data_IF_155482813329
#
_entry.id   IF_155482813329
#
_cell.length_a   1.000
_cell.length_b   1.000
_cell.length_c   1.000
_cell.angle_alpha   90.00
_cell.angle_beta   90.00
_cell.angle_gamma   90.00
#
_symmetry.space_group_name_H-M   'P 1'
#
loop_
_entity.id
_entity.type
_entity.pdbx_description
1 polymer ?
#
# COMPACT_ATOMS: atom_id res chain seq x y z
N UNK A 1 35.07 -20.90 -59.20
CA UNK A 1 35.39 -22.40 -59.53
C UNK A 1 34.76 -23.12 -58.56
N UNK A 2 33.42 -23.51 -59.19
CA UNK A 2 32.99 -24.72 -59.68
C UNK A 2 32.26 -25.43 -58.47
N UNK A 3 31.19 -25.77 -58.29
CA UNK A 3 30.18 -27.02 -58.82
C UNK A 3 29.99 -28.21 -57.83
N UNK A 4 29.16 -29.14 -57.65
CA UNK A 4 27.41 -28.95 -57.85
C UNK A 4 27.00 -30.05 -56.96
N UNK A 5 25.58 -29.74 -56.62
CA UNK A 5 24.62 -30.24 -57.83
C UNK A 5 24.52 -32.00 -57.40
N UNK A 6 23.80 -32.48 -56.81
CA UNK A 6 22.86 -33.85 -57.05
C UNK A 6 21.78 -34.66 -56.17
N UNK A 7 20.45 -34.21 -56.13
CA UNK A 7 19.48 -34.37 -56.64
C UNK A 7 19.03 -36.23 -56.07
N UNK A 8 17.69 -35.91 -56.09
CA UNK A 8 16.75 -36.82 -55.66
C UNK A 8 17.09 -38.26 -56.52
N UNK A 9 16.07 -39.26 -55.70
CA UNK A 9 14.34 -39.69 -56.48
C UNK A 9 13.90 -40.43 -54.90
N UNK A 10 12.28 -40.35 -55.19
CA UNK A 10 11.50 -41.23 -54.60
C UNK A 10 11.28 -42.50 -54.92
N UNK A 11 10.39 -43.12 -53.85
CA UNK A 11 9.24 -43.40 -54.50
C UNK A 11 8.29 -44.46 -53.41
N UNK A 12 7.15 -44.18 -52.71
CA UNK A 12 6.08 -44.98 -52.93
C UNK A 12 5.97 -46.04 -52.05
N UNK A 13 4.52 -46.42 -51.40
CA UNK A 13 3.66 -47.45 -51.41
C UNK A 13 2.91 -47.63 -49.99
N UNK A 14 1.44 -47.20 -50.11
CA UNK A 14 0.57 -47.42 -49.05
C UNK A 14 0.20 -49.35 -49.12
N UNK A 15 -0.31 -49.78 -48.41
CA UNK A 15 -1.74 -49.65 -48.24
C UNK A 15 -2.00 -50.10 -46.56
N UNK A 16 -3.60 -49.68 -47.05
CA UNK A 16 -4.90 -50.54 -46.15
C UNK A 16 -4.87 -50.78 -45.18
N UNK A 17 -5.86 -50.39 -43.90
CA UNK A 17 -6.30 -51.17 -43.40
C UNK A 17 -6.82 -51.98 -41.72
N UNK A 18 -7.38 -51.12 -41.12
CA UNK A 18 -8.05 -51.71 -40.11
C UNK A 18 -8.80 -50.77 -38.95
N UNK A 19 -9.88 -50.36 -39.11
CA UNK A 19 -10.43 -49.89 -38.33
C UNK A 19 -10.59 -50.56 -36.55
N UNK A 20 -10.33 -49.71 -35.58
CA UNK A 20 -10.43 -50.13 -34.22
C UNK A 20 -11.26 -48.63 -33.84
N UNK A 21 -12.88 -48.83 -33.61
CA UNK A 21 -13.27 -47.59 -32.73
C UNK A 21 -13.42 -47.79 -31.27
N UNK A 22 -12.20 -46.63 -30.84
CA UNK A 22 -12.25 -46.48 -29.41
C UNK A 22 -13.31 -46.05 -28.97
N UNK A 23 -14.20 -45.86 -27.75
CA UNK A 23 -15.33 -45.61 -27.37
C UNK A 23 -14.61 -44.15 -27.00
N UNK A 24 -15.32 -43.02 -26.97
CA UNK A 24 -14.74 -42.25 -26.18
C UNK A 24 -15.19 -42.31 -24.68
N UNK A 25 -14.24 -42.86 -23.77
CA UNK A 25 -14.62 -42.20 -22.55
C UNK A 25 -14.59 -40.68 -21.96
N UNK A 26 -16.57 -40.07 -21.78
CA UNK A 26 -16.43 -38.72 -21.05
C UNK A 26 -15.53 -38.58 -19.62
N UNK A 27 -14.62 -38.06 -19.72
CA UNK A 27 -14.17 -36.83 -18.92
C UNK A 27 -15.30 -36.67 -17.66
N UNK A 28 -14.51 -37.00 -16.29
CA UNK A 28 -15.60 -36.34 -15.27
C UNK A 28 -15.80 -35.16 -15.64
N UNK A 29 -17.00 -34.57 -15.45
CA UNK A 29 -17.39 -33.16 -15.31
C UNK A 29 -16.24 -32.33 -14.31
N UNK A 30 -15.49 -31.69 -14.49
CA UNK A 30 -14.54 -30.86 -13.70
C UNK A 30 -15.64 -30.14 -13.24
N UNK A 31 -15.83 -29.83 -11.84
CA UNK A 31 -16.57 -29.02 -11.30
C UNK A 31 -16.84 -27.53 -11.48
N UNK A 32 -17.56 -26.86 -12.10
CA UNK A 32 -17.63 -25.78 -12.31
C UNK A 32 -18.26 -25.13 -11.07
N UNK A 33 -17.86 -24.92 -9.79
CA UNK A 33 -18.13 -24.67 -8.45
C UNK A 33 -17.28 -23.86 -8.06
N UNK A 34 -15.88 -23.05 -9.02
CA UNK A 34 -15.03 -22.50 -8.24
C UNK A 34 -15.00 -21.09 -9.07
N UNK A 35 -15.69 -20.74 -9.85
CA UNK A 35 -15.80 -19.29 -10.92
C UNK A 35 -17.13 -18.36 -10.11
N UNK A 36 -18.10 -19.08 -9.66
CA UNK A 36 -19.56 -18.93 -8.96
C UNK A 36 -18.77 -18.12 -7.33
N UNK A 37 -17.98 -18.96 -6.15
CA UNK A 37 -17.97 -18.38 -5.61
C UNK A 37 -17.08 -17.75 -4.99
N UNK A 38 -15.87 -17.43 -5.85
CA UNK A 38 -14.87 -16.50 -5.78
C UNK A 38 -16.00 -14.75 -6.23
N UNK A 39 -16.73 -14.78 -6.95
CA UNK A 39 -17.57 -13.68 -7.49
C UNK A 39 -18.27 -12.69 -6.53
N UNK A 40 -18.47 -13.50 -4.91
CA UNK A 40 -18.79 -12.44 -4.46
C UNK A 40 -18.17 -12.54 -2.36
N UNK A 41 -16.79 -13.01 -2.43
CA UNK A 41 -16.26 -12.63 -1.24
C UNK A 41 -15.93 -10.62 -1.56
N UNK A 42 -16.36 -10.11 -0.37
CA UNK A 42 -16.01 -8.90 0.30
C UNK A 42 -14.94 -9.11 1.27
N UNK A 43 -14.08 -8.30 0.91
CA UNK A 43 -12.91 -8.62 2.05
C UNK A 43 -12.93 -6.90 2.96
N UNK A 44 -13.39 -6.62 3.86
CA UNK A 44 -13.00 -5.40 4.84
C UNK A 44 -11.81 -5.72 5.29
N UNK A 45 -11.07 -4.40 5.00
CA UNK A 45 -9.59 -3.95 5.34
C UNK A 45 -9.37 -3.25 5.94
N UNK A 46 -8.49 -2.77 6.80
CA UNK A 46 -8.92 -1.81 8.78
C UNK A 46 -7.13 -1.47 8.44
N UNK A 47 -6.73 -0.15 8.17
CA UNK A 47 -5.40 0.57 9.02
C UNK A 47 -6.03 1.07 10.13
N UNK A 48 -5.46 0.46 11.38
CA UNK A 48 -5.97 0.94 12.29
C UNK A 48 -4.64 1.93 13.16
N UNK A 49 -4.16 2.78 12.60
CA UNK A 49 -3.40 4.36 12.70
C UNK A 49 -3.58 4.65 14.24
N UNK A 50 -2.65 5.74 15.03
CA UNK A 50 -2.77 6.38 16.13
C UNK A 50 -3.75 7.25 15.94
N UNK A 51 -4.16 8.05 15.71
CA UNK A 51 -5.21 8.80 15.22
C UNK A 51 -6.64 8.80 14.96
N UNK A 52 -6.27 7.68 13.77
CA UNK A 52 -7.64 7.18 13.08
C UNK A 52 -7.21 5.82 12.25
N UNK A 53 -8.51 4.98 12.32
CA UNK A 53 -8.44 3.96 11.90
C UNK A 53 -8.78 4.07 10.14
N UNK A 54 -8.62 4.03 8.80
CA UNK A 54 -8.93 3.90 7.60
C UNK A 54 -9.50 2.58 7.12
N UNK A 55 -10.68 2.09 6.90
CA UNK A 55 -11.32 1.31 6.81
C UNK A 55 -11.73 1.41 4.54
N UNK A 56 -11.69 -0.03 4.32
CA UNK A 56 -12.63 0.10 2.91
C UNK A 56 -13.20 -1.43 2.61
N UNK A 57 -14.39 -1.82 1.94
CA UNK A 57 -14.94 -2.66 1.85
C UNK A 57 -14.36 -2.94 0.26
N UNK A 58 -13.60 -3.99 -0.14
CA UNK A 58 -13.01 -4.33 -1.50
C UNK A 58 -13.91 -5.45 -1.27
N UNK A 59 -15.23 -5.09 -2.83
CA UNK A 59 -15.17 -6.25 -3.85
C UNK A 59 -14.99 -6.77 -4.93
N UNK A 60 -15.06 -7.65 -5.55
CA UNK A 60 -14.75 -8.13 -7.21
C UNK A 60 -14.59 -7.27 -7.94
N UNK A 61 -15.05 -5.70 -7.95
CA UNK A 61 -15.12 -4.69 -9.17
C UNK A 61 -14.12 -3.81 -8.80
N UNK A 62 -13.82 -3.99 -7.11
CA UNK A 62 -13.21 -2.88 -6.51
C UNK A 62 -13.37 -1.93 -5.13
N UNK A 63 -13.34 -1.19 -4.88
CA UNK A 63 -13.66 -0.30 -3.51
C UNK A 63 -15.36 -0.33 -4.03
N UNK A 64 -16.03 -0.83 -3.11
CA UNK A 64 -16.92 -0.65 -2.70
C UNK A 64 -17.50 0.65 -1.72
N UNK A 65 -16.57 0.68 -0.71
CA UNK A 65 -16.44 1.96 -0.21
C UNK A 65 -15.28 2.38 0.63
N UNK A 66 -15.22 3.09 1.17
CA UNK A 66 -14.00 3.49 2.21
C UNK A 66 -14.69 4.66 3.10
N UNK A 67 -13.60 4.58 4.36
CA UNK A 67 -14.41 5.28 5.35
C UNK A 67 -12.85 5.59 6.12
N UNK A 68 -12.71 6.97 7.07
CA UNK A 68 -11.85 7.01 8.06
C UNK A 68 -12.76 7.37 9.10
N UNK A 69 -12.49 6.71 10.43
CA UNK A 69 -12.82 7.18 11.82
C UNK A 69 -12.33 7.36 12.94
N UNK A 70 -12.34 8.24 13.61
CA UNK A 70 -11.11 9.01 14.65
C UNK A 70 -11.55 7.74 15.55
N UNK A 71 -10.04 7.24 16.53
CA UNK A 71 -9.86 5.99 17.12
C UNK A 71 -10.93 6.05 18.68
N UNK A 72 -11.37 7.01 18.77
CA UNK A 72 -12.25 7.97 20.11
C UNK A 72 -13.79 7.15 19.90
N UNK A 73 -14.17 7.02 18.37
CA UNK A 73 -15.64 6.53 17.68
C UNK A 73 -15.55 5.26 17.17
N UNK A 74 -14.15 4.64 16.85
CA UNK A 74 -14.36 3.19 17.13
C UNK A 74 -15.70 2.00 17.35
N UNK A 75 -15.59 2.58 18.51
CA UNK A 75 -17.40 1.92 19.53
C UNK A 75 -18.63 1.87 18.84
N UNK A 76 -18.87 2.68 17.92
CA UNK A 76 -19.75 3.31 17.21
C UNK A 76 -19.83 2.65 15.97
N UNK A 77 -18.73 2.19 15.36
CA UNK A 77 -18.76 1.60 13.61
C UNK A 77 -19.84 1.01 13.55
N UNK A 78 -20.31 -0.07 14.12
CA UNK A 78 -21.25 -0.94 13.80
C UNK A 78 -23.26 -0.12 13.59
N UNK A 79 -22.94 0.76 14.57
CA UNK A 79 -24.48 1.51 14.86
C UNK A 79 -24.57 2.72 13.57
N UNK A 80 -22.95 3.33 13.18
CA UNK A 80 -23.13 4.18 11.88
C UNK A 80 -22.41 3.77 10.83
N UNK A 81 -20.54 3.81 10.31
CA UNK A 81 -20.38 4.08 9.27
C UNK A 81 -20.91 2.14 8.92
N UNK A 82 -20.70 1.21 9.95
CA UNK A 82 -20.95 -0.34 9.29
C UNK A 82 -22.13 -0.91 8.94
N UNK A 83 -23.10 0.03 9.52
CA UNK A 83 -24.83 0.10 10.02
C UNK A 83 -25.41 -0.71 8.58
N UNK A 84 -24.75 -0.30 7.74
CA UNK A 84 -25.66 -0.48 6.34
C UNK A 84 -24.38 -0.94 5.58
N UNK A 85 -23.19 -1.44 6.05
CA UNK A 85 -22.12 -2.26 5.03
C UNK A 85 -22.85 -3.74 5.15
N UNK A 86 -22.98 -4.19 3.86
CA UNK A 86 -23.19 -5.76 3.61
C UNK A 86 -22.16 -7.12 4.20
N UNK A 87 -21.99 -7.69 4.92
CA UNK A 87 -21.21 -8.49 6.03
C UNK A 87 -20.38 -8.96 4.41
N UNK A 88 -18.91 -8.60 5.26
CA UNK A 88 -17.76 -9.37 4.44
C UNK A 88 -17.67 -10.97 4.84
N UNK A 89 -17.14 -11.40 3.66
CA UNK A 89 -16.22 -12.82 4.37
C UNK A 89 -15.54 -12.94 4.97
N UNK A 90 -14.25 -12.07 5.11
CA UNK A 90 -13.00 -11.95 5.71
C UNK A 90 -13.07 -10.04 5.82
N UNK A 91 -12.20 -10.28 7.12
CA UNK A 91 -11.18 -9.06 7.31
C UNK A 91 -10.03 -9.29 8.19
N UNK A 92 -8.78 -8.33 7.00
CA UNK A 92 -7.91 -8.27 7.00
C UNK A 92 -7.31 -7.01 7.31
N UNK A 93 -6.26 -6.57 8.23
CA UNK A 93 -5.79 -5.16 8.58
C UNK A 93 -4.20 -5.51 9.31
N UNK A 94 -3.99 -3.97 9.33
CA UNK A 94 -2.75 -3.94 10.19
C UNK A 94 -3.15 -2.92 11.09
N UNK A 95 -2.49 -3.02 12.58
CA UNK A 95 -3.08 -2.18 13.89
C UNK A 95 -1.71 -1.94 14.55
N UNK A 96 -1.32 -0.57 14.28
CA UNK A 96 0.11 0.30 15.14
C UNK A 96 -0.76 1.28 15.96
N UNK A 97 -2.40 1.13 16.26
CA UNK A 97 -2.78 2.01 17.33
C UNK A 97 -2.80 1.27 18.92
N UNK A 98 -2.57 -0.34 19.22
CA UNK A 98 -2.39 -1.04 20.27
C UNK A 98 -3.45 -1.69 20.37
N UNK A 99 -3.21 -2.43 21.68
CA UNK A 99 -4.40 -3.42 22.05
C UNK A 99 -5.96 -3.10 22.00
N UNK A 100 -5.87 -1.89 22.98
CA UNK A 100 -7.33 -1.33 22.69
C UNK A 100 -7.78 -0.98 21.80
N UNK A 101 -7.32 -0.38 20.84
CA UNK A 101 -8.09 -0.48 19.45
C UNK A 101 -8.40 -1.52 18.90
N UNK A 102 -7.10 -2.91 19.18
CA UNK A 102 -7.72 -4.11 18.71
C UNK A 102 -9.13 -4.52 18.93
N UNK A 103 -9.19 -4.63 20.72
CA UNK A 103 -10.02 -5.11 21.12
C UNK A 103 -11.53 -4.55 20.41
N UNK A 104 -11.73 -3.01 20.21
CA UNK A 104 -12.46 -1.93 20.00
C UNK A 104 -13.00 -2.66 18.73
N UNK A 105 -12.44 -2.89 17.78
CA UNK A 105 -12.29 -3.24 16.44
C UNK A 105 -12.87 -4.48 16.35
N UNK A 106 -12.53 -5.67 17.02
CA UNK A 106 -13.29 -6.76 17.16
C UNK A 106 -14.36 -7.09 17.16
N UNK A 107 -14.64 -5.99 18.81
CA UNK A 107 -16.13 -6.45 19.07
C UNK A 107 -17.05 -5.34 18.10
N UNK A 108 -16.50 -4.79 17.23
CA UNK A 108 -17.72 -4.33 15.99
C UNK A 108 -17.91 -5.01 14.90
N UNK A 109 -16.90 -5.85 14.29
CA UNK A 109 -16.64 -7.39 13.56
C UNK A 109 -17.61 -8.55 14.28
N UNK A 110 -18.05 -8.89 15.51
CA UNK A 110 -18.74 -9.62 16.06
C UNK A 110 -19.99 -10.15 15.49
N UNK A 111 -20.43 -8.75 15.14
CA UNK A 111 -22.30 -8.76 14.68
C UNK A 111 -21.80 -9.38 13.31
N UNK A 112 -20.70 -9.45 12.81
CA UNK A 112 -21.00 -10.55 11.49
C UNK A 112 -19.84 -11.66 11.56
N UNK A 113 -19.71 -12.36 13.03
CA UNK A 113 -18.97 -13.08 13.12
C UNK A 113 -17.45 -13.89 12.33
N UNK A 114 -17.14 -12.41 12.40
CA UNK A 114 -15.62 -12.40 11.56
C UNK A 114 -14.73 -11.84 11.83
N UNK A 115 -13.75 -13.07 12.04
CA UNK A 115 -12.66 -12.50 13.22
C UNK A 115 -11.70 -11.92 12.50
N UNK A 116 -10.98 -10.93 12.21
CA UNK A 116 -9.74 -10.09 11.55
C UNK A 116 -8.48 -11.22 11.50
N UNK A 117 -7.61 -11.09 10.62
CA UNK A 117 -6.25 -11.65 10.21
C UNK A 117 -5.85 -9.72 10.54
N UNK A 118 -4.85 -10.07 11.61
CA UNK A 118 -4.00 -8.55 12.26
C UNK A 118 -2.34 -9.29 10.99
N UNK A 119 -2.09 -8.45 9.98
CA UNK A 119 -0.96 -8.76 9.57
C UNK A 119 0.19 -8.30 10.34
N UNK A 120 1.56 -8.23 10.09
CA UNK A 120 2.83 -7.78 10.66
C UNK A 120 3.83 -7.81 9.51
N UNK A 121 4.60 -6.87 10.02
CA UNK A 121 6.05 -6.98 9.08
C UNK A 121 6.60 -8.21 9.10
N UNK A 122 7.25 -8.89 8.21
CA UNK A 122 8.42 -10.01 8.04
C UNK A 122 9.23 -9.65 7.31
N UNK A 123 10.04 -10.60 7.25
CA UNK A 123 11.49 -10.64 6.12
C UNK A 123 11.58 -10.38 4.80
N UNK A 124 9.97 -10.95 3.87
CA UNK A 124 9.77 -10.97 2.98
C UNK A 124 8.63 -10.93 2.93
N UNK A 125 7.70 -10.25 1.97
CA UNK A 125 6.20 -10.63 1.52
C UNK A 125 6.44 -9.81 -0.41
N UNK A 126 5.73 -10.08 -1.12
CA UNK A 126 5.23 -9.88 -2.48
C UNK A 126 6.15 -9.16 -2.98
N UNK A 127 7.79 -9.54 -2.62
CA UNK A 127 8.70 -9.32 -3.53
C UNK A 127 9.62 -7.84 -3.14
N UNK A 128 9.10 -7.97 -1.48
CA UNK A 128 9.98 -6.76 -0.73
C UNK A 128 10.53 -7.24 -0.04
N UNK A 129 11.83 -7.16 0.36
CA UNK A 129 12.81 -7.79 1.09
C UNK A 129 13.39 -6.46 2.44
N UNK A 130 12.71 -6.77 3.48
CA UNK A 130 12.81 -6.06 4.67
C UNK A 130 14.35 -6.21 5.22
N UNK A 131 15.16 -5.55 5.79
CA UNK A 131 16.63 -5.17 6.31
C UNK A 131 16.40 -4.32 7.47
N UNK A 132 16.10 -4.30 8.74
CA UNK A 132 15.61 -4.76 9.69
C UNK A 132 16.66 -5.56 10.38
N UNK A 133 16.93 -5.42 11.38
CA UNK A 133 17.74 -6.16 11.86
C UNK A 133 16.41 -7.17 13.36
N UNK A 134 15.63 -6.85 12.71
CA UNK A 134 14.44 -7.56 13.84
C UNK A 134 12.93 -7.22 12.50
N UNK A 135 12.49 -7.80 11.55
CA UNK A 135 12.08 -7.67 10.55
C UNK A 135 10.17 -7.05 11.29
N UNK A 136 9.96 -8.04 12.06
CA UNK A 136 8.78 -7.81 12.89
C UNK A 136 8.60 -6.03 13.99
N UNK A 137 9.51 -5.25 13.55
CA UNK A 137 9.84 -4.28 14.44
C UNK A 137 8.97 -2.86 13.42
N UNK A 138 9.25 -3.58 11.83
CA UNK A 138 9.00 -2.59 11.31
C UNK A 138 7.19 -2.03 11.63
N UNK A 139 7.23 -0.90 11.73
CA UNK A 139 5.26 -0.76 11.63
C UNK A 139 4.58 -1.23 10.97
N UNK A 140 3.59 -2.42 10.79
CA UNK A 140 2.35 -3.00 9.65
C UNK A 140 2.25 -2.56 9.23
N UNK A 141 1.73 -0.72 9.29
CA UNK A 141 1.23 0.30 8.17
C UNK A 141 2.54 0.91 7.15
N UNK A 142 3.48 1.06 7.51
CA UNK A 142 4.98 1.23 6.47
C UNK A 142 5.34 0.20 6.15
N UNK A 143 5.26 -1.45 6.23
CA UNK A 143 5.73 -2.80 5.87
C UNK A 143 4.45 -2.90 4.55
N UNK A 144 3.02 -2.48 4.55
CA UNK A 144 2.08 -3.04 3.63
C UNK A 144 2.44 -1.29 2.70
N UNK A 145 2.75 -0.45 3.29
CA UNK A 145 3.03 0.71 1.84
C UNK A 145 3.70 0.58 1.39
N UNK A 146 5.11 -0.06 1.90
CA UNK A 146 6.15 -0.28 0.92
C UNK A 146 6.25 -1.62 -0.03
N UNK A 147 5.08 -2.54 0.36
CA UNK A 147 4.42 -3.75 -0.40
C UNK A 147 3.68 -3.14 -1.73
N UNK A 148 2.60 -1.94 -1.04
CA UNK A 148 1.64 -1.49 -2.07
C UNK A 148 2.72 -0.73 -3.23
N UNK A 149 3.50 0.38 -2.50
CA UNK A 149 4.55 1.01 -3.65
C UNK A 149 5.40 0.16 -4.60
N UNK A 150 6.16 -0.95 -4.12
CA UNK A 150 6.65 -1.95 -5.06
C UNK A 150 5.81 -2.83 -5.89
N UNK A 151 4.64 -2.81 -5.82
CA UNK A 151 4.17 -3.50 -6.52
C UNK A 151 3.00 -2.23 -7.89
N UNK A 152 3.18 -1.36 -7.41
CA UNK A 152 2.64 0.35 -8.21
C UNK A 152 3.74 0.07 -8.95
N UNK A 153 5.02 0.31 -8.82
CA UNK A 153 6.10 0.53 -9.72
C UNK A 153 6.79 -0.47 -10.42
N UNK A 154 6.35 -1.96 -10.21
CA UNK A 154 6.51 -3.13 -11.51
C UNK A 154 5.45 -3.09 -12.00
N UNK A 155 4.21 -2.97 -11.52
CA UNK A 155 3.13 -2.75 -12.47
C UNK A 155 3.00 -2.17 -13.99
N UNK A 156 3.67 -0.97 -13.45
CA UNK A 156 4.39 0.60 -14.71
C UNK A 156 5.67 0.30 -15.46
N UNK A 157 6.40 -0.29 -14.50
CA UNK A 157 8.07 -0.20 -15.32
C UNK A 157 8.44 -1.83 -15.27
N UNK A 158 9.09 -2.75 -16.10
CA UNK A 158 9.80 -3.57 -16.25
C UNK A 158 11.17 -3.72 -15.52
N UNK A 159 11.67 -2.27 -15.26
CA UNK A 159 13.02 -2.12 -14.56
C UNK A 159 12.27 -1.01 -13.91
N UNK A 160 11.89 -1.60 -12.63
CA UNK A 160 11.12 0.16 -11.41
C UNK A 160 12.89 0.71 -11.09
N UNK A 161 12.12 1.91 -10.97
CA UNK A 161 13.35 3.20 -10.36
C UNK A 161 13.00 2.52 -8.48
N UNK A 162 14.29 3.24 -7.96
CA UNK A 162 13.91 3.19 -6.63
C UNK A 162 13.12 3.76 -5.94
N UNK A 163 12.42 3.93 -5.13
CA UNK A 163 11.42 4.76 -4.46
C UNK A 163 11.53 5.39 -3.09
N UNK A 164 11.11 6.09 -2.49
CA UNK A 164 10.58 6.44 -1.20
C UNK A 164 9.12 6.96 -0.84
N UNK A 165 9.02 6.44 0.25
CA UNK A 165 7.29 5.84 0.36
C UNK A 165 7.12 6.62 1.50
N UNK A 166 6.35 7.43 1.53
CA UNK A 166 6.10 8.83 2.69
C UNK A 166 4.12 8.63 3.16
N UNK A 167 4.06 7.84 4.48
CA UNK A 167 2.86 8.49 5.34
C UNK A 167 3.03 9.65 6.13
N UNK A 168 2.41 10.95 5.46
CA UNK A 168 2.29 11.82 6.09
C UNK A 168 0.94 11.74 6.86
N UNK A 169 1.20 11.32 8.13
CA UNK A 169 0.03 11.12 9.17
C UNK A 169 0.31 11.78 10.16
N UNK A 170 -0.10 11.33 11.40
CA UNK A 170 0.23 11.87 12.71
C UNK A 170 1.41 12.22 12.96
N UNK A 171 2.52 11.07 12.24
CA UNK A 171 3.96 11.99 12.32
C UNK A 171 4.05 11.23 10.21
N UNK A 172 5.44 11.57 9.83
CA UNK A 172 5.89 11.28 8.69
C UNK A 172 7.02 10.23 8.71
N UNK A 173 6.14 9.03 8.29
CA UNK A 173 7.31 8.01 7.73
C UNK A 173 7.64 8.38 6.59
N UNK A 174 9.08 8.25 6.03
CA UNK A 174 9.80 8.07 5.02
C UNK A 174 10.55 6.78 5.22
N UNK A 175 10.30 6.00 4.08
CA UNK A 175 10.86 4.81 3.66
C UNK A 175 11.54 4.55 2.10
N UNK A 176 12.74 3.73 2.39
CA UNK A 176 13.55 3.93 0.58
C UNK A 176 13.61 2.27 0.33
N UNK A 177 13.07 2.07 -0.49
CA UNK A 177 13.13 0.95 -1.80
C UNK A 177 14.28 1.26 -2.77
N UNK A 178 15.62 0.54 -2.90
CA UNK A 178 15.76 0.30 -3.89
C UNK A 178 15.34 -0.37 -5.43
N UNK A 179 15.92 -0.38 -5.90
CA UNK A 179 15.36 -1.01 -7.42
C UNK A 179 15.37 -2.46 -7.14
N UNK A 180 15.60 -3.16 -6.46
CA UNK A 180 15.55 -4.70 -6.54
C UNK A 180 14.55 -5.26 -4.80
N UNK A 181 13.74 -3.90 -4.59
CA UNK A 181 12.52 -4.16 -3.50
C UNK A 181 13.12 -4.27 -2.43
N UNK A 182 14.46 -3.98 -2.03
CA UNK A 182 15.06 -4.00 -0.73
C UNK A 182 14.60 -2.36 -0.24
N UNK A 183 13.96 -2.84 0.96
CA UNK A 183 13.40 -1.54 2.37
C UNK A 183 15.04 -1.36 2.53
N UNK A 184 15.84 -0.44 2.43
CA UNK A 184 16.96 0.13 3.46
C UNK A 184 16.62 0.65 4.40
N UNK A 185 15.99 1.16 4.66
CA UNK A 185 15.50 1.85 6.16
C UNK A 185 14.92 3.06 6.08
N UNK A 186 14.79 3.61 7.02
CA UNK A 186 13.35 4.63 6.48
C UNK A 186 13.39 6.13 7.80
N UNK A 187 12.89 7.09 7.92
CA UNK A 187 12.46 8.02 9.10
C UNK A 187 11.24 8.21 9.62
N UNK A 188 11.70 8.59 10.75
CA UNK A 188 9.82 8.80 11.65
C UNK A 188 10.44 10.02 12.21
N UNK A 189 9.94 11.28 11.53
CA UNK A 189 9.66 12.79 12.15
C UNK A 189 8.00 12.91 12.37
N UNK A 190 7.90 14.17 13.71
CA UNK A 190 6.95 14.47 13.47
C UNK A 190 5.91 15.05 12.28
N UNK A 191 4.85 15.01 12.43
CA UNK A 191 3.13 14.98 11.25
C UNK A 191 3.57 16.58 10.87
N UNK A 192 3.08 17.07 10.11
CA UNK A 192 2.49 18.98 10.39
C UNK A 192 2.37 19.52 11.45
N UNK A 193 1.17 18.82 11.79
CA UNK A 193 -0.19 18.98 12.91
C UNK A 193 0.59 18.77 13.96
N UNK A 194 1.79 17.83 14.48
CA UNK A 194 2.09 17.97 15.78
C UNK A 194 3.40 18.59 15.66
N UNK A 195 4.38 19.07 14.83
CA UNK A 195 5.56 19.92 14.79
C UNK A 195 4.29 21.46 15.45
N UNK A 196 3.21 21.96 14.60
CA UNK A 196 2.77 22.91 14.82
C UNK A 196 2.31 23.22 16.79
N UNK A 197 1.52 22.24 16.53
CA UNK A 197 1.26 21.98 18.17
C UNK A 197 2.17 22.31 19.30
N UNK A 198 3.41 21.46 19.22
CA UNK A 198 4.32 21.64 19.67
C UNK A 198 4.83 23.22 20.11
N UNK A 199 5.37 23.83 19.09
CA UNK A 199 5.73 25.08 19.03
C UNK A 199 4.38 25.66 19.84
N UNK A 200 3.39 25.84 19.44
CA UNK A 200 2.46 26.72 19.95
C UNK A 200 2.06 26.07 21.68
N UNK A 201 2.44 24.76 22.43
CA UNK A 201 2.24 24.73 23.72
C UNK A 201 3.38 25.09 24.56
N UNK A 202 4.45 25.33 23.55
CA UNK A 202 5.77 25.53 24.24
C UNK A 202 6.00 26.97 24.77
N UNK A 203 5.41 28.12 24.01
CA UNK A 203 5.80 29.55 23.78
C UNK A 203 4.59 30.04 24.67
N UNK A 204 4.39 30.71 25.67
CA UNK A 204 3.57 31.09 26.49
C UNK A 204 2.90 32.34 25.79
N UNK A 205 3.46 32.50 24.65
CA UNK A 205 2.49 34.00 23.71
C UNK A 205 2.22 33.65 22.56
N UNK A 206 2.39 32.59 22.20
CA UNK A 206 1.55 31.91 20.63
C UNK A 206 0.88 31.50 20.41
N UNK A 207 -0.64 32.12 20.56
CA UNK A 207 -1.95 32.08 19.62
C UNK A 207 -1.36 32.46 18.07
N UNK A 208 -0.87 31.15 17.98
CA UNK A 208 -0.57 31.33 16.18
C UNK A 208 -1.50 31.14 15.12
N UNK A 209 -2.17 32.66 14.70
CA UNK A 209 -3.18 32.39 13.58
C UNK A 209 -2.53 30.79 12.68
N UNK A 210 -3.73 30.29 11.74
CA UNK A 210 -2.83 29.41 10.75
C UNK A 210 -1.95 30.69 9.83
N UNK A 211 -1.01 30.18 9.81
CA UNK A 211 0.34 30.13 8.95
C UNK A 211 0.20 30.03 6.96
N UNK A 212 0.30 29.98 6.47
CA UNK A 212 0.21 29.99 4.83
C UNK A 212 2.13 29.67 4.71
N UNK A 213 2.11 28.76 3.60
CA UNK A 213 3.56 28.31 3.12
C UNK A 213 4.09 30.01 2.10
N UNK A 214 4.95 30.39 2.92
CA UNK A 214 6.16 31.20 2.23
C UNK A 214 7.22 31.08 1.93
N UNK A 215 7.94 31.09 0.79
CA UNK A 215 9.46 31.02 0.33
C UNK A 215 10.23 31.72 1.38
N UNK A 216 9.81 32.88 1.43
CA UNK A 216 10.52 34.05 2.67
C UNK A 216 9.50 34.24 3.77
N UNK A 217 8.96 34.04 4.71
CA UNK A 217 8.14 34.81 5.57
C UNK A 217 8.51 35.63 6.23
N UNK A 218 7.39 36.19 6.43
CA UNK A 218 7.57 38.15 7.04
C UNK A 218 6.89 38.07 8.26
N UNK A 219 5.96 36.98 9.09
CA UNK A 219 5.82 36.90 10.13
C UNK A 219 6.27 35.42 10.90
N UNK A 220 5.58 35.40 11.96
CA UNK A 220 5.27 34.65 12.81
C UNK A 220 4.84 33.10 12.16
N UNK A 221 3.53 33.59 12.33
CA UNK A 221 2.94 32.56 11.66
C UNK A 221 2.80 31.88 10.45
N UNK A 222 3.68 32.32 9.19
CA UNK A 222 4.06 31.97 7.83
C UNK A 222 5.23 31.30 8.27
N UNK A 223 5.90 31.93 9.37
CA UNK A 223 7.50 31.06 9.40
C UNK A 223 7.66 29.53 9.80
N UNK A 224 6.46 29.24 11.15
CA UNK A 224 6.38 28.47 11.59
C UNK A 224 5.61 27.14 10.74
N UNK A 225 4.66 27.39 9.66
CA UNK A 225 4.46 26.84 9.08
C UNK A 225 5.29 26.35 7.85
N UNK A 226 5.60 27.42 7.37
CA UNK A 226 7.08 27.06 6.04
C UNK A 226 7.69 26.42 6.91
N UNK A 227 8.23 26.31 7.90
CA UNK A 227 9.30 25.36 8.52
C UNK A 227 9.40 24.10 8.85
N UNK A 228 7.87 23.97 9.55
CA UNK A 228 7.46 22.61 9.61
C UNK A 228 6.87 21.91 8.30
N UNK A 229 6.54 22.42 7.22
CA UNK A 229 6.49 21.72 5.52
C UNK A 229 7.87 21.47 5.03
N UNK A 230 8.68 22.34 5.26
CA UNK A 230 10.07 22.17 4.67
C UNK A 230 11.08 21.52 5.94
N UNK A 231 10.73 20.91 6.54
CA UNK A 231 11.44 19.76 7.57
C UNK A 231 10.72 18.97 7.39
N UNK A 232 9.57 18.72 6.73
CA UNK A 232 9.48 17.55 6.12
C UNK A 232 9.44 17.02 4.64
N UNK A 233 9.24 18.18 3.99
CA UNK A 233 10.30 18.08 2.02
C UNK A 233 11.88 17.56 2.29
N UNK A 234 12.19 18.10 3.21
CA UNK A 234 13.81 18.31 3.25
C UNK A 234 14.05 16.73 3.79
N UNK A 235 13.34 16.29 4.30
CA UNK A 235 13.70 15.20 5.16
C UNK A 235 13.31 13.82 3.87
N UNK A 236 12.56 13.92 3.08
CA UNK A 236 11.68 13.37 2.31
C UNK A 236 13.28 13.76 0.69
N UNK A 237 13.38 14.94 0.13
CA UNK A 237 14.45 15.03 -0.46
C UNK A 237 15.98 14.78 -0.24
N UNK A 238 15.98 14.63 1.36
CA UNK A 238 17.12 14.29 1.65
C UNK A 238 17.29 12.46 1.75
N UNK A 239 16.41 11.76 1.88
CA UNK A 239 16.44 10.21 1.48
C UNK A 239 16.53 10.03 -0.09
N UNK A 240 15.46 10.58 -0.72
CA UNK A 240 15.91 10.78 -2.52
C UNK A 240 16.94 10.44 -2.56
N UNK A 241 18.22 11.79 -2.12
CA UNK A 241 19.32 11.42 -2.10
C UNK A 241 20.16 10.39 -1.94
N UNK A 242 19.95 9.75 -0.64
CA UNK A 242 20.63 8.77 -0.28
C UNK A 242 20.22 7.40 -1.02
N UNK A 243 19.41 7.51 -1.62
CA UNK A 243 19.14 5.95 -2.48
C UNK A 243 19.66 6.22 -3.69
N UNK A 244 19.91 7.20 -4.35
CA UNK A 244 19.89 7.54 -5.52
C UNK A 244 21.02 8.89 -5.88
N UNK A 245 21.96 8.96 -6.39
CA UNK A 245 22.72 10.20 -6.53
C UNK A 245 22.16 11.31 -7.32
N UNK A 246 21.45 10.61 -8.55
CA UNK A 246 20.25 11.40 -8.94
C UNK A 246 18.95 11.43 -8.56
N UNK A 247 18.40 12.56 -7.34
CA UNK A 247 16.92 12.05 -6.43
C UNK A 247 15.64 12.24 -7.84
N UNK A 248 15.99 12.79 -9.04
CA UNK A 248 15.00 13.05 -10.24
C UNK A 248 14.79 11.70 -10.00
N UNK A 249 15.39 10.44 -10.48
CA UNK A 249 15.23 9.09 -11.16
C UNK A 249 14.42 8.31 -9.70
N UNK A 250 14.73 8.94 -8.51
CA UNK A 250 13.95 8.17 -7.26
C UNK A 250 12.68 8.45 -7.13
N UNK A 251 11.22 7.88 -7.49
CA UNK A 251 9.91 8.30 -7.18
C UNK A 251 9.61 7.89 -5.81
N UNK A 252 8.50 9.26 -5.85
CA UNK A 252 8.22 9.21 -4.31
C UNK A 252 6.52 8.97 -4.69
N UNK A 253 6.23 8.21 -3.62
CA UNK A 253 5.15 7.48 -3.03
C UNK A 253 4.64 8.04 -1.63
N UNK A 254 3.44 9.25 -2.21
CA UNK A 254 3.01 10.09 -0.91
C UNK A 254 1.91 9.82 -0.38
N UNK A 255 1.34 9.45 0.62
CA UNK A 255 0.10 8.77 1.52
C UNK A 255 -0.29 9.56 2.55
N UNK A 256 -1.24 9.56 2.81
CA UNK A 256 -1.52 10.30 4.52
C UNK A 256 -2.33 11.46 3.78
N UNK A 257 -2.89 12.14 5.17
CA UNK A 257 -3.80 13.59 5.53
C UNK A 257 -3.07 15.04 4.64
N UNK A 258 -1.42 15.19 5.21
CA UNK A 258 -1.15 15.58 4.68
C UNK A 258 -0.21 15.57 3.59
N UNK A 259 -0.75 14.56 2.70
CA UNK A 259 0.28 14.34 1.39
C UNK A 259 -0.12 15.12 0.51
N UNK A 260 -1.13 16.01 0.13
CA UNK A 260 -1.70 16.55 -1.06
C UNK A 260 -1.10 18.03 -0.59
N UNK A 261 -0.71 18.12 0.61
CA UNK A 261 -0.03 19.54 1.22
C UNK A 261 1.65 19.78 0.91
N UNK A 262 1.81 18.01 1.33
CA UNK A 262 3.38 18.19 1.15
C UNK A 262 3.99 18.18 -0.10
N UNK A 263 3.03 17.53 -1.15
CA UNK A 263 3.09 17.32 -2.47
C UNK A 263 3.37 18.10 -3.19
N UNK A 264 3.10 19.78 -2.76
CA UNK A 264 3.08 20.63 -3.41
C UNK A 264 4.51 21.28 -3.53
N UNK A 265 5.43 20.46 -2.43
CA UNK A 265 6.34 21.49 -2.53
C UNK A 265 7.86 20.43 -2.58
N UNK A 266 7.42 19.32 -3.30
CA UNK A 266 8.38 18.13 -3.31
C UNK A 266 8.71 18.06 -5.13
N UNK A 267 9.94 18.07 -5.19
CA UNK A 267 10.44 17.85 -6.38
C UNK A 267 9.60 16.86 -7.50
N UNK A 268 9.48 16.55 -9.04
CA UNK A 268 8.75 15.55 -9.06
C UNK A 268 10.11 14.54 -9.79
N UNK A 269 9.69 13.36 -9.40
CA UNK A 269 8.75 12.44 -10.01
C UNK A 269 7.67 12.27 -8.92
N UNK A 270 6.18 12.71 -8.46
CA UNK A 270 5.80 12.37 -6.96
C UNK A 270 4.75 11.76 -7.72
N UNK A 271 3.66 11.12 -6.95
CA UNK A 271 2.52 10.32 -7.06
C UNK A 271 1.95 10.52 -5.74
N UNK A 272 0.43 11.12 -5.51
CA UNK A 272 -0.09 10.58 -4.63
C UNK A 272 -1.12 9.79 -4.07
N UNK A 273 -0.71 8.99 -3.30
CA UNK A 273 -1.87 7.59 -3.01
C UNK A 273 -2.47 7.58 -2.09
N UNK A 274 -3.93 7.85 -2.61
CA UNK A 274 -4.88 7.87 -1.28
C UNK A 274 -5.05 6.59 -0.26
N UNK A 275 -5.12 4.87 -0.50
CA UNK A 275 -5.06 4.14 0.30
C UNK A 275 -3.83 3.54 0.17
N UNK A 276 -3.15 4.07 -0.02
CA UNK A 276 -1.50 3.15 -0.22
C UNK A 276 -1.63 2.01 0.67
N UNK A 277 -1.81 2.20 2.10
CA UNK A 277 -1.81 1.04 3.54
C UNK A 277 -2.91 0.41 3.46
N UNK A 278 -3.66 0.45 2.57
CA UNK A 278 -5.08 -0.36 2.50
C UNK A 278 -4.83 -1.80 1.43
N UNK A 279 -3.53 -0.69 0.26
CA UNK A 279 -3.65 -1.54 -0.79
C UNK A 279 -2.62 -2.50 -0.71
N UNK A 280 -1.97 -2.07 0.49
CA UNK A 280 -0.53 -3.08 0.81
C UNK A 280 -1.36 -4.20 1.44
N UNK A 281 -2.33 -3.81 2.21
CA UNK A 281 -2.99 -5.05 3.47
C UNK A 281 -3.59 -5.70 2.19
N UNK A 282 -3.96 -5.36 1.17
CA UNK A 282 -4.76 -6.45 0.52
C UNK A 282 -3.64 -7.34 -0.56
N UNK A 283 -2.31 -6.80 -0.43
CA UNK A 283 -1.25 -7.40 -1.35
C UNK A 283 -1.22 -8.30 -0.08
N UNK A 284 -0.74 -8.19 0.76
CA UNK A 284 -0.07 -9.02 1.66
C UNK A 284 -1.43 -10.45 1.67
N UNK A 285 -2.50 -10.15 2.07
CA UNK A 285 -3.53 -11.10 2.14
C UNK A 285 -3.99 -11.55 0.90
N UNK A 286 -3.09 -11.39 0.07
CA UNK A 286 -3.15 -12.74 -1.54
C UNK A 286 -4.31 -12.29 -2.36
N UNK A 287 -4.78 -10.82 -2.02
CA UNK A 287 -6.50 -10.40 -2.12
C UNK A 287 -6.17 -9.62 -3.51
N UNK A 288 -5.07 -9.31 -4.06
CA UNK A 288 -4.83 -8.80 -4.89
C UNK A 288 -4.37 -9.49 -6.61
N UNK A 289 -4.53 -9.48 -7.61
CA UNK A 289 -4.55 -10.41 -8.76
C UNK A 289 -2.63 -9.82 -9.10
#
# INVERSE_FOLDING_TARGET
MHLEVGRHPRAQTRPSGLGFALRARASPRGTARSAKGALLSRVLVIDAGNSRMKWGLRGPRGWVTLGVTPNSEIGALSLRDWHNLPRPARAVGVNVAGEAARVRIEAQLARWRVTPEWLGASEFACGVTNRYAQPAQLGADRWASLVAAWRRSTATDLFPPACVVVNAGTAVTIDALDVDGVFRGGLIVPGLRLMLASLAENTSNLKVPAGAFRPFPDNTADAIYTGAVQAACGAIEQMRRRIDADPGHVRCYLAGGAAPEIGLHLDPPVEVVENLVLEGVLALAGEMP
#
